data_IF_919056715941
#
_entry.id   IF_919056715941
#
_cell.length_a   1.000
_cell.length_b   1.000
_cell.length_c   1.000
_cell.angle_alpha   90.00
_cell.angle_beta   90.00
_cell.angle_gamma   90.00
#
_symmetry.space_group_name_H-M   'P 1'
#
loop_
_entity.id
_entity.type
_entity.pdbx_description
1 polymer ?
#
# COMPACT_ATOMS: atom_id res chain seq x y z
N UNK A 1 2.57 -20.69 -0.06
CA UNK A 1 3.25 -19.67 -0.27
C UNK A 1 3.04 -18.60 0.11
N UNK A 2 3.32 -17.47 0.85
CA UNK A 2 2.90 -15.78 0.98
C UNK A 2 3.42 -15.24 -0.20
N UNK A 3 3.12 -14.64 -1.01
CA UNK A 3 3.67 -13.79 -2.50
C UNK A 3 3.05 -12.43 -2.21
N UNK A 4 4.05 -11.47 -2.71
CA UNK A 4 4.25 -10.26 -2.69
C UNK A 4 2.51 -9.69 -4.08
N UNK A 5 1.89 -8.32 -3.79
CA UNK A 5 0.82 -8.25 -4.49
C UNK A 5 1.23 -7.93 -5.67
N UNK A 6 1.46 -8.63 -6.80
CA UNK A 6 1.48 -7.94 -8.56
C UNK A 6 1.25 -6.64 -8.35
N UNK A 7 1.97 -6.14 -9.17
CA UNK A 7 1.78 -4.69 -9.63
C UNK A 7 1.00 -4.41 -10.76
N UNK A 8 0.74 -3.37 -10.93
CA UNK A 8 0.01 -2.61 -12.33
C UNK A 8 0.49 -2.18 -13.71
N UNK A 9 0.37 -2.12 -14.53
CA UNK A 9 0.83 -1.64 -15.54
C UNK A 9 1.27 -0.01 -15.60
N UNK A 10 2.37 0.24 -15.63
CA UNK A 10 2.14 1.94 -15.78
C UNK A 10 1.37 2.67 -16.94
N UNK A 11 0.84 3.36 -16.53
CA UNK A 11 -0.14 4.01 -17.36
C UNK A 11 0.25 5.69 -16.98
N UNK A 12 -0.19 6.53 -17.97
CA UNK A 12 0.05 8.03 -17.75
C UNK A 12 -0.65 8.97 -16.02
N UNK A 13 -1.73 7.65 -16.06
CA UNK A 13 -2.29 8.40 -14.83
C UNK A 13 -1.83 7.66 -13.39
N UNK A 14 -0.82 6.39 -13.19
CA UNK A 14 -0.39 6.36 -11.96
C UNK A 14 1.02 6.74 -11.85
N UNK A 15 1.61 7.40 -13.07
CA UNK A 15 2.80 7.96 -13.06
C UNK A 15 2.91 9.52 -12.87
N UNK A 16 1.69 9.92 -12.36
CA UNK A 16 1.77 11.57 -12.39
C UNK A 16 0.19 11.42 -11.40
N UNK A 17 0.80 11.65 -10.42
CA UNK A 17 -0.49 11.87 -9.24
C UNK A 17 -1.34 10.82 -9.08
N UNK A 18 -1.29 10.18 -9.10
CA UNK A 18 -1.94 8.84 -8.77
C UNK A 18 -2.06 8.17 -7.10
N UNK A 19 -2.63 6.99 -7.03
CA UNK A 19 -2.99 6.49 -5.63
C UNK A 19 -1.80 5.67 -5.49
N UNK A 20 -0.70 5.36 -4.90
CA UNK A 20 -0.44 4.26 -4.20
C UNK A 20 -0.36 3.46 -3.27
N UNK A 21 -0.63 2.44 -3.13
CA UNK A 21 -0.75 1.25 -2.23
C UNK A 21 0.46 0.57 -2.37
N UNK A 22 1.13 1.29 -0.84
CA UNK A 22 2.70 0.48 -0.24
C UNK A 22 1.97 -0.76 0.85
N UNK A 23 2.21 -1.74 0.54
CA UNK A 23 2.13 -3.15 0.81
C UNK A 23 3.16 -3.65 1.85
N UNK A 24 3.26 -4.04 2.97
CA UNK A 24 4.38 -4.75 3.46
C UNK A 24 4.59 -5.88 2.57
N UNK A 25 5.75 -7.24 2.57
CA UNK A 25 6.01 -8.38 1.58
C UNK A 25 5.15 -9.26 2.47
N UNK A 26 4.91 -10.31 1.47
CA UNK A 26 3.98 -11.27 1.64
C UNK A 26 2.53 -11.22 2.16
N UNK A 27 1.36 -9.96 1.24
CA UNK A 27 0.09 -10.36 1.46
C UNK A 27 -0.44 -9.70 0.09
N UNK A 28 0.81 -10.40 -0.91
CA UNK A 28 -0.78 -10.48 -2.39
C UNK A 28 -1.59 -12.27 -1.95
N UNK A 29 -1.47 -12.62 -3.66
CA UNK A 29 -2.29 -13.61 -3.73
C UNK A 29 -1.40 -15.00 -2.98
N UNK A 30 -2.34 -15.71 -1.81
CA UNK A 30 -2.40 -17.05 -1.63
C UNK A 30 -2.34 -18.31 -2.87
N UNK A 31 -1.10 -18.95 -2.88
CA UNK A 31 -1.11 -20.11 -3.41
C UNK A 31 -1.07 -21.24 -3.02
N UNK A 32 -1.67 -21.91 -2.78
CA UNK A 32 -1.54 -23.64 -3.15
C UNK A 32 -0.22 -24.24 -3.27
N UNK A 33 0.34 -24.74 -2.46
CA UNK A 33 2.23 -25.49 -2.79
C UNK A 33 1.76 -26.10 -3.67
N UNK A 34 0.73 -27.52 -3.07
CA UNK A 34 0.29 -28.20 -3.92
C UNK A 34 0.37 -28.73 -5.18
N UNK A 35 -0.62 -27.04 -5.96
CA UNK A 35 -0.48 -26.62 -7.28
C UNK A 35 0.49 -26.42 -7.98
N UNK A 36 1.95 -25.91 -7.33
CA UNK A 36 2.81 -25.33 -8.10
C UNK A 36 4.00 -26.98 -8.20
N UNK A 37 4.80 -26.14 -9.46
CA UNK A 37 5.79 -26.91 -10.21
C UNK A 37 6.85 -27.23 -8.76
N UNK A 38 7.77 -28.60 -8.69
CA UNK A 38 8.37 -28.44 -8.14
C UNK A 38 9.74 -27.39 -7.78
N UNK A 39 10.59 -27.47 -6.91
CA UNK A 39 11.13 -26.34 -6.85
C UNK A 39 12.52 -26.34 -8.44
N UNK A 40 12.72 -25.20 -8.66
CA UNK A 40 13.19 -24.91 -9.99
C UNK A 40 12.86 -24.31 -11.10
N UNK A 41 12.88 -24.26 -12.01
CA UNK A 41 13.10 -23.02 -13.41
C UNK A 41 11.60 -23.03 -13.56
N UNK A 42 10.96 -24.13 -13.59
CA UNK A 42 9.25 -24.29 -13.88
C UNK A 42 8.64 -23.49 -12.61
N UNK A 43 9.22 -23.65 -11.47
CA UNK A 43 8.20 -22.94 -10.67
C UNK A 43 8.70 -21.24 -11.01
N UNK A 44 10.06 -20.91 -11.05
CA UNK A 44 10.34 -19.35 -10.71
C UNK A 44 9.69 -19.01 -11.76
N UNK A 45 9.40 -19.62 -12.72
CA UNK A 45 8.89 -18.84 -14.19
C UNK A 45 7.57 -18.93 -13.74
N UNK A 46 6.65 -19.36 -13.23
CA UNK A 46 5.54 -19.44 -13.29
C UNK A 46 5.22 -18.35 -12.11
N UNK A 47 6.25 -18.44 -10.91
CA UNK A 47 5.93 -16.81 -10.12
C UNK A 47 6.55 -15.95 -10.62
N UNK A 48 7.17 -15.79 -11.62
CA UNK A 48 7.55 -14.40 -12.54
C UNK A 48 6.46 -14.03 -12.91
N UNK A 49 5.66 -15.13 -14.01
CA UNK A 49 4.72 -14.94 -14.94
C UNK A 49 3.42 -14.23 -13.88
N UNK A 50 3.57 -14.87 -12.43
CA UNK A 50 2.04 -14.27 -11.56
C UNK A 50 2.28 -12.96 -11.00
N UNK A 51 3.79 -12.86 -10.45
CA UNK A 51 4.18 -11.73 -9.79
C UNK A 51 4.35 -9.83 -10.89
N UNK A 52 4.47 -10.45 -12.17
CA UNK A 52 5.01 -9.52 -13.72
C UNK A 52 3.59 -8.27 -13.24
N UNK A 53 3.99 -7.08 -12.84
CA UNK A 53 3.39 -6.23 -13.12
C UNK A 53 2.30 -6.22 -14.51
N UNK A 54 0.81 -5.95 -14.45
CA UNK A 54 0.12 -5.82 -15.58
C UNK A 54 -1.23 -5.09 -15.31
N UNK A 55 -1.92 -4.89 -16.01
CA UNK A 55 -3.21 -4.27 -15.77
C UNK A 55 -3.56 -3.56 -14.99
N UNK A 56 -5.08 -2.94 -14.92
CA UNK A 56 -5.59 -1.83 -13.98
C UNK A 56 -5.79 -2.58 -12.57
N UNK A 57 -6.04 -2.10 -11.20
CA UNK A 57 -5.75 -2.53 -10.09
C UNK A 57 -7.16 -3.14 -9.62
N UNK A 58 -8.29 -3.23 -10.50
CA UNK A 58 -9.71 -3.65 -10.22
C UNK A 58 -9.85 -5.23 -11.16
N UNK A 59 -8.28 -5.37 -12.31
CA UNK A 59 -8.60 -6.52 -13.42
C UNK A 59 -8.65 -7.88 -12.38
N UNK A 60 -10.13 -8.32 -12.85
CA UNK A 60 -10.30 -9.50 -12.34
C UNK A 60 -9.62 -10.79 -12.55
N UNK A 61 -9.06 -10.39 -13.29
CA UNK A 61 -8.62 -11.84 -14.10
C UNK A 61 -6.66 -12.22 -13.53
N UNK A 62 -6.40 -11.01 -12.74
CA UNK A 62 -5.47 -10.58 -11.72
C UNK A 62 -5.75 -10.85 -10.27
N UNK A 63 -5.19 -12.04 -9.93
CA UNK A 63 -5.48 -12.12 -8.46
C UNK A 63 -4.17 -11.16 -7.73
N UNK A 64 -4.84 -10.22 -6.57
CA UNK A 64 -3.66 -9.40 -6.11
C UNK A 64 -3.58 -9.62 -4.63
N UNK A 65 -4.32 -10.62 -4.41
CA UNK A 65 -5.02 -11.08 -2.46
C UNK A 65 -5.61 -10.01 -1.92
N UNK A 66 -6.12 -11.23 -0.94
CA UNK A 66 -7.12 -10.22 0.10
C UNK A 66 -6.87 -8.84 0.65
N UNK A 67 -5.46 -8.35 0.91
CA UNK A 67 -5.31 -6.99 1.14
C UNK A 67 -5.57 -5.82 0.55
N UNK A 68 -5.53 -6.30 -0.89
CA UNK A 68 -5.29 -5.37 -2.04
C UNK A 68 -7.21 -5.24 -2.04
N UNK A 69 -8.11 -6.23 -2.32
CA UNK A 69 -9.36 -6.03 -2.48
C UNK A 69 -9.93 -5.58 -1.65
N UNK A 70 -9.28 -5.84 0.01
CA UNK A 70 -10.27 -5.23 1.31
C UNK A 70 -10.15 -3.85 0.86
N UNK A 71 -8.56 -2.96 0.71
CA UNK A 71 -8.40 -1.94 0.70
C UNK A 71 -9.30 -0.94 -0.41
N UNK A 72 -9.16 -1.91 -1.37
CA UNK A 72 -10.10 -1.02 -2.62
C UNK A 72 -11.40 -0.74 -2.02
N UNK A 73 -11.85 -1.77 -1.26
CA UNK A 73 -13.43 -1.86 -1.07
C UNK A 73 -13.81 -0.76 0.14
N UNK A 74 -12.40 -0.47 1.06
CA UNK A 74 -12.56 0.30 2.16
C UNK A 74 -12.75 1.93 1.68
N UNK A 75 -11.62 2.33 0.44
CA UNK A 75 -11.59 3.45 0.28
C UNK A 75 -13.10 3.39 -1.15
N UNK A 76 -13.69 2.61 -1.72
CA UNK A 76 -14.96 2.78 -2.56
C UNK A 76 -15.87 3.14 -0.97
N UNK A 77 -16.30 2.39 -0.22
CA UNK A 77 -17.18 2.39 0.31
C UNK A 77 -16.68 4.31 1.54
N UNK A 78 -15.79 4.62 1.17
CA UNK A 78 -14.71 5.83 1.78
C UNK A 78 -15.77 7.02 0.44
N UNK A 79 -16.41 6.27 -0.50
CA UNK A 79 -16.61 7.14 -1.90
C UNK A 79 -15.71 7.42 -3.00
N UNK A 80 -14.37 7.34 -2.64
CA UNK A 80 -13.06 6.79 -3.59
C UNK A 80 -13.82 6.57 -4.97
N UNK A 81 -13.71 7.31 -6.11
CA UNK A 81 -14.15 6.39 -7.14
C UNK A 81 -13.42 5.37 -8.07
N UNK A 82 -13.29 4.36 -7.05
CA UNK A 82 -12.38 3.10 -7.18
C UNK A 82 -12.16 2.25 -8.63
N UNK A 83 -12.98 2.28 -9.49
CA UNK A 83 -13.65 1.84 -10.74
C UNK A 83 -13.05 2.39 -11.48
N UNK A 84 -13.94 3.59 -11.50
CA UNK A 84 -13.59 4.72 -12.40
C UNK A 84 -11.98 5.35 -12.77
N UNK A 85 -11.30 5.08 -11.58
CA UNK A 85 -9.97 5.54 -11.45
C UNK A 85 -8.94 4.35 -11.19
N UNK A 86 -9.27 3.25 -11.71
CA UNK A 86 -8.57 1.93 -11.69
C UNK A 86 -7.24 2.15 -12.05
N UNK A 87 -7.31 3.22 -13.16
CA UNK A 87 -6.12 3.29 -14.13
C UNK A 87 -4.75 4.23 -12.97
N UNK A 88 -5.34 4.46 -11.83
CA UNK A 88 -4.35 5.45 -11.24
C UNK A 88 -3.89 4.47 -10.07
N UNK A 89 -4.12 3.62 -9.88
CA UNK A 89 -3.65 2.84 -8.33
C UNK A 89 -2.20 2.31 -8.82
N UNK A 90 -1.41 2.03 -7.77
CA UNK A 90 -0.49 1.07 -8.32
C UNK A 90 0.43 0.82 -6.86
N UNK A 91 0.94 -0.54 -7.25
CA UNK A 91 1.02 -1.17 -5.70
C UNK A 91 2.62 -1.12 -5.56
N UNK A 92 3.30 -1.09 -4.31
CA UNK A 92 4.61 -1.35 -4.23
C UNK A 92 4.71 -1.72 -3.54
N UNK A 93 6.01 -2.40 -3.04
CA UNK A 93 5.65 -3.45 -2.09
C UNK A 93 7.13 -2.94 -1.22
N UNK A 94 7.24 -2.80 0.12
CA UNK A 94 8.32 -1.75 0.59
C UNK A 94 8.48 -2.20 2.33
N UNK A 95 9.37 -2.77 2.83
CA UNK A 95 10.41 -2.77 2.24
C UNK A 95 10.26 -4.45 1.08
N UNK A 96 11.38 -4.70 0.47
CA UNK A 96 11.22 -5.89 -0.54
C UNK A 96 11.20 -7.34 0.51
N UNK A 97 12.11 -7.43 1.26
CA UNK A 97 11.99 -8.63 2.16
C UNK A 97 12.21 -8.01 3.61
N UNK A 98 11.25 -9.07 4.66
CA UNK A 98 11.68 -8.33 6.09
C UNK A 98 11.38 -10.06 6.67
N UNK A 99 11.86 -10.05 7.92
CA UNK A 99 11.90 -11.32 8.66
C UNK A 99 10.56 -11.04 9.47
N UNK A 100 9.32 -11.64 8.98
CA UNK A 100 7.60 -11.86 9.77
C UNK A 100 7.91 -12.56 11.17
N UNK A 101 9.25 -13.19 11.29
CA UNK A 101 9.03 -13.43 12.63
C UNK A 101 9.78 -12.80 13.49
N UNK A 102 9.98 -11.58 13.10
CA UNK A 102 10.60 -10.81 14.48
C UNK A 102 9.18 -10.04 14.93
N UNK A 103 8.86 -10.38 16.39
CA UNK A 103 7.95 -9.54 17.20
C UNK A 103 8.29 -8.13 17.23
N UNK A 104 7.81 -7.25 16.47
CA UNK A 104 7.88 -5.83 16.90
C UNK A 104 8.47 -5.13 16.37
N UNK A 105 8.75 -3.78 15.29
CA UNK A 105 9.44 -2.90 15.12
C UNK A 105 10.81 -3.46 14.08
N UNK A 106 10.72 -4.26 13.36
CA UNK A 106 11.75 -4.80 12.33
C UNK A 106 11.09 -4.33 11.28
N UNK A 107 9.94 -4.41 10.83
CA UNK A 107 9.00 -3.61 9.86
C UNK A 107 9.76 -1.79 9.26
N UNK A 108 9.42 -1.57 10.34
CA UNK A 108 10.36 -0.33 10.48
C UNK A 108 11.80 0.15 10.25
N UNK A 109 12.48 -0.69 10.70
CA UNK A 109 13.97 -1.07 10.23
C UNK A 109 14.61 -1.19 8.90
N UNK A 110 13.72 -2.10 8.65
CA UNK A 110 14.12 -2.62 7.14
C UNK A 110 13.57 -1.78 6.55
N UNK A 111 12.33 -1.40 6.47
CA UNK A 111 12.05 -0.33 5.63
C UNK A 111 12.78 1.18 5.85
N UNK A 112 13.36 1.51 6.87
CA UNK A 112 14.48 2.99 7.01
C UNK A 112 15.20 2.38 6.05
N UNK A 113 16.12 1.43 6.40
CA UNK A 113 17.64 0.98 5.67
C UNK A 113 16.70 1.00 3.91
N UNK A 114 15.74 0.57 3.61
CA UNK A 114 15.56 1.06 2.00
C UNK A 114 14.95 1.98 1.69
N UNK A 115 14.95 3.27 2.35
CA UNK A 115 14.55 4.81 2.34
C UNK A 115 14.86 4.79 0.52
N UNK A 116 15.67 4.74 0.32
CA UNK A 116 16.11 4.72 -1.39
C UNK A 116 15.26 4.55 -2.12
N UNK A 117 14.03 3.12 -2.28
CA UNK A 117 13.42 2.20 -2.84
C UNK A 117 12.12 3.05 -2.88
N UNK A 118 11.97 3.46 -1.67
CA UNK A 118 10.54 4.43 -1.46
C UNK A 118 10.76 5.50 -1.98
N UNK A 119 11.41 6.31 -2.15
CA UNK A 119 12.01 7.57 -2.60
C UNK A 119 11.73 7.35 -4.11
N UNK A 120 12.69 6.48 -4.57
CA UNK A 120 12.47 5.93 -6.33
C UNK A 120 10.78 6.04 -6.86
N UNK A 121 9.97 5.30 -6.00
CA UNK A 121 8.76 4.98 -6.41
C UNK A 121 8.23 5.60 -6.46
N UNK A 122 8.26 6.82 -5.56
CA UNK A 122 7.73 8.24 -5.15
C UNK A 122 8.37 9.55 -6.24
N UNK A 123 9.08 8.81 -6.89
CA UNK A 123 10.20 10.11 -7.83
C UNK A 123 9.17 9.36 -8.85
N UNK A 124 9.24 8.12 -9.57
CA UNK A 124 8.72 7.67 -10.60
C UNK A 124 6.64 7.85 -10.60
N UNK A 125 6.40 8.09 -9.17
CA UNK A 125 4.83 8.15 -9.57
C UNK A 125 4.46 9.01 -9.11
N UNK A 126 5.22 10.00 -8.50
CA UNK A 126 4.91 11.33 -8.11
C UNK A 126 2.84 11.16 -7.35
N UNK A 127 3.02 10.49 -6.28
CA UNK A 127 1.38 9.90 -5.82
C UNK A 127 1.13 11.14 -4.96
N UNK A 128 -0.26 11.48 -5.25
CA UNK A 128 -0.96 12.22 -5.06
C UNK A 128 -1.85 12.01 -3.34
N UNK A 129 -1.99 10.53 -3.56
CA UNK A 129 -2.27 9.63 -2.03
C UNK A 129 -1.53 8.43 -2.25
N UNK A 130 -0.35 8.21 -0.87
CA UNK A 130 0.24 7.56 -0.45
C UNK A 130 -0.26 6.18 0.56
N UNK A 131 -1.03 5.47 0.36
CA UNK A 131 -1.75 4.69 1.38
C UNK A 131 -0.90 3.10 1.81
N UNK A 132 -0.68 3.37 2.61
CA UNK A 132 0.54 2.33 3.72
C UNK A 132 0.04 1.27 4.37
N UNK A 133 -0.25 0.01 3.56
CA UNK A 133 -0.74 -1.28 4.85
C UNK A 133 -0.47 -1.62 5.61
N UNK A 134 -0.01 -0.41 6.31
CA UNK A 134 0.43 -1.05 7.89
C UNK A 134 0.72 0.21 8.47
N UNK A 135 0.21 0.79 9.56
CA UNK A 135 0.84 2.13 10.54
C UNK A 135 2.35 1.92 10.64
N UNK A 136 2.87 1.23 11.05
CA UNK A 136 4.10 0.35 11.01
C UNK A 136 5.08 1.61 9.94
N UNK A 137 4.74 0.60 8.68
CA UNK A 137 4.93 1.64 7.18
C UNK A 137 5.18 3.35 7.23
N UNK A 138 3.66 3.87 7.62
CA UNK A 138 4.03 5.07 7.90
C UNK A 138 4.75 5.47 8.77
N UNK A 139 4.80 5.23 10.20
CA UNK A 139 5.92 5.54 11.18
C UNK A 139 7.11 5.36 10.64
N UNK A 140 7.53 4.33 9.48
CA UNK A 140 8.93 4.38 9.02
C UNK A 140 9.45 4.90 8.22
N UNK A 141 8.19 5.79 7.29
CA UNK A 141 8.00 6.98 6.40
C UNK A 141 8.07 8.02 6.97
N UNK A 142 7.88 8.19 7.96
CA UNK A 142 7.89 9.56 8.99
C UNK A 142 9.42 9.56 9.40
N UNK A 143 10.15 8.73 9.63
CA UNK A 143 10.92 8.14 10.38
C UNK A 143 11.98 9.79 9.56
N UNK A 144 12.78 10.29 10.93
CA UNK A 144 13.51 11.33 9.83
C UNK A 144 14.78 11.08 8.85
N UNK A 145 15.19 10.11 9.19
CA UNK A 145 16.37 9.48 7.93
C UNK A 145 15.33 9.00 6.64
N UNK A 146 14.31 8.88 6.64
CA UNK A 146 13.17 8.85 5.38
C UNK A 146 12.77 9.73 5.18
N UNK A 147 12.35 10.92 5.98
CA UNK A 147 12.00 12.51 5.75
C UNK A 147 12.94 12.86 5.05
N UNK A 148 14.45 12.66 5.14
CA UNK A 148 15.31 13.89 4.41
C UNK A 148 15.22 12.56 2.75
N UNK A 149 14.83 11.52 2.64
CA UNK A 149 15.25 10.87 1.66
C UNK A 149 13.74 11.74 1.17
N UNK A 150 12.46 11.33 1.35
CA UNK A 150 11.02 12.20 0.91
C UNK A 150 11.02 13.43 0.24
N UNK A 151 11.82 14.32 1.03
CA UNK A 151 11.97 15.46 0.26
C UNK A 151 11.61 16.12 -0.57
N UNK A 152 12.79 15.99 -1.41
CA UNK A 152 12.78 16.08 -2.94
C UNK A 152 11.09 16.40 -3.38
N UNK A 153 10.77 15.07 -3.21
CA UNK A 153 9.42 14.33 -4.21
C UNK A 153 8.48 14.52 -3.82
N UNK A 154 8.19 14.62 -2.35
CA UNK A 154 6.96 14.69 -1.41
C UNK A 154 6.68 15.75 -0.69
N UNK A 155 7.80 16.41 -0.67
CA UNK A 155 7.90 17.64 0.13
C UNK A 155 8.21 17.25 1.70
N UNK A 156 7.76 18.01 2.46
CA UNK A 156 7.68 17.95 3.98
C UNK A 156 6.44 17.87 4.75
N UNK A 157 5.98 16.77 5.63
CA UNK A 157 5.12 17.35 6.24
C UNK A 157 4.34 18.28 6.84
N UNK A 158 3.29 18.77 6.46
CA UNK A 158 2.66 19.80 6.96
C UNK A 158 2.15 20.11 8.28
N UNK A 159 2.15 18.20 8.80
CA UNK A 159 1.04 18.51 9.91
C UNK A 159 1.93 17.08 11.02
N UNK A 160 1.67 16.59 12.17
CA UNK A 160 1.70 15.38 12.80
C UNK A 160 0.90 14.66 12.12
N UNK A 161 1.51 13.12 12.12
CA UNK A 161 0.07 12.54 11.59
C UNK A 161 -0.72 12.13 12.57
N UNK A 162 -2.22 12.39 12.02
CA UNK A 162 -3.18 12.20 13.17
C UNK A 162 -3.71 11.45 12.81
N UNK A 163 -4.83 10.55 14.09
CA UNK A 163 -5.56 9.45 14.38
C UNK A 163 -6.86 9.46 13.83
N UNK A 164 -6.95 8.80 12.96
CA UNK A 164 -8.63 8.90 12.58
C UNK A 164 -9.96 7.78 12.96
N UNK A 165 -8.85 6.75 13.86
CA UNK A 165 -9.80 5.98 14.18
C UNK A 165 -9.92 6.14 15.73
N UNK A 166 -11.21 5.80 16.61
CA UNK A 166 -11.43 6.15 17.85
C UNK A 166 -11.05 4.58 18.18
N UNK A 167 -10.70 3.81 17.80
CA UNK A 167 -10.76 2.10 18.65
C UNK A 167 -9.29 1.83 18.00
N UNK A 168 -9.28 0.34 18.84
CA UNK A 168 -7.86 -0.48 18.90
C UNK A 168 -6.59 -0.30 17.59
N UNK A 169 -7.77 0.03 16.73
CA UNK A 169 -6.83 -0.08 15.13
C UNK A 169 -6.05 1.16 14.78
N UNK A 170 -5.46 1.40 14.66
CA UNK A 170 -4.38 2.88 14.43
C UNK A 170 -5.01 3.00 13.02
N UNK A 171 -5.92 3.83 12.14
CA UNK A 171 -5.85 4.44 11.16
C UNK A 171 -5.04 5.84 11.36
N UNK A 172 -3.94 6.21 10.19
CA UNK A 172 -3.67 7.92 10.56
C UNK A 172 -3.87 8.41 8.82
N UNK A 173 -3.73 9.30 9.31
CA UNK A 173 -3.65 10.49 8.29
C UNK A 173 -2.84 11.70 8.40
N UNK A 174 -2.04 11.67 7.32
CA UNK A 174 -0.97 12.93 7.23
C UNK A 174 -0.98 13.67 6.12
N UNK A 175 -0.96 14.61 6.04
CA UNK A 175 -0.77 15.78 4.69
C UNK A 175 0.71 16.06 4.82
N UNK A 176 1.34 15.91 3.80
CA UNK A 176 2.51 16.60 2.91
C UNK A 176 2.17 17.51 1.67
N UNK A 177 3.24 18.14 1.94
CA UNK A 177 2.82 19.31 0.80
C UNK A 177 2.73 18.66 -0.91
N UNK A 178 2.81 17.76 -1.28
CA UNK A 178 2.81 16.91 -2.59
C UNK A 178 1.77 16.11 -2.47
N UNK A 179 1.40 15.14 -1.20
CA UNK A 179 1.09 13.61 -1.31
C UNK A 179 -0.25 13.78 0.47
N UNK A 180 -1.02 13.07 0.05
CA UNK A 180 -1.72 12.39 1.33
C UNK A 180 -1.14 11.26 1.78
N UNK A 181 -0.53 10.96 2.76
CA UNK A 181 -0.12 9.95 3.42
C UNK A 181 -1.39 9.05 4.46
N UNK A 182 -1.65 7.98 4.08
CA UNK A 182 -2.44 7.10 4.58
C UNK A 182 -2.16 5.70 5.60
N UNK A 183 -2.28 5.72 6.77
CA UNK A 183 -1.61 4.33 7.38
C UNK A 183 -3.26 3.83 7.97
N UNK A 184 -3.14 2.73 7.10
CA UNK A 184 -4.28 1.60 7.59
C UNK A 184 -3.62 0.38 7.64
N UNK A 185 -4.22 -0.29 8.81
CA UNK A 185 -3.61 -1.47 9.25
C UNK A 185 -3.85 -2.89 8.14
N UNK A 186 -3.19 -3.98 7.78
CA UNK A 186 -2.79 -4.02 6.63
C UNK A 186 -4.42 -5.29 6.94
N UNK A 187 -5.36 -5.58 5.88
CA UNK A 187 -6.61 -6.02 6.09
C UNK A 187 -6.28 -7.77 6.19
N UNK A 188 -6.81 -8.65 6.94
CA UNK A 188 -6.63 -10.11 7.12
C UNK A 188 -8.20 -10.91 7.10
N UNK A 189 -7.92 -12.05 6.90
CA UNK A 189 -9.74 -12.81 6.78
C UNK A 189 -10.18 -12.80 8.19
N UNK A 190 -9.24 -12.43 9.03
CA UNK A 190 -9.58 -12.87 10.36
C UNK A 190 -9.81 -11.56 11.53
N UNK A 191 -9.77 -10.11 10.70
CA UNK A 191 -10.62 -9.40 11.21
C UNK A 191 -11.83 -9.02 11.61
N UNK A 192 -12.58 -8.58 12.36
CA UNK A 192 -13.91 -8.29 13.06
C UNK A 192 -14.63 -7.93 11.91
N UNK A 193 -16.02 -8.84 11.80
CA UNK A 193 -17.30 -7.92 11.11
C UNK A 193 -17.44 -6.21 11.74
N UNK A 194 -17.59 -5.29 10.84
CA UNK A 194 -17.67 -3.62 11.09
C UNK A 194 -16.41 -3.39 11.09
N UNK A 195 -15.53 -3.50 10.67
CA UNK A 195 -14.49 -2.77 10.71
C UNK A 195 -14.33 -2.01 8.94
N UNK A 196 -14.47 -2.41 8.12
CA UNK A 196 -14.35 -1.96 6.70
C UNK A 196 -14.96 -0.70 6.49
N UNK A 197 -16.46 -0.78 7.41
CA UNK A 197 -17.24 0.62 7.58
C UNK A 197 -16.69 1.54 8.73
N UNK A 198 -15.83 0.96 9.87
CA UNK A 198 -15.31 2.27 10.78
C UNK A 198 -13.91 2.42 9.88
N UNK A 199 -13.20 1.32 8.79
CA UNK A 199 -12.07 2.16 7.77
C UNK A 199 -12.64 3.30 6.76
N UNK A 200 -13.41 2.54 6.35
CA UNK A 200 -14.37 3.85 5.04
C UNK A 200 -14.94 5.31 5.91
N UNK A 201 -14.91 5.19 7.31
CA UNK A 201 -15.39 6.68 7.95
C UNK A 201 -14.39 7.12 8.13
N UNK A 202 -13.47 6.58 8.92
CA UNK A 202 -11.89 7.12 9.44
C UNK A 202 -11.60 7.46 8.09
N UNK A 203 -11.65 6.76 6.83
CA UNK A 203 -11.14 7.39 5.14
C UNK A 203 -11.40 8.26 4.98
N UNK A 204 -13.42 8.44 4.56
CA UNK A 204 -13.92 9.45 4.51
C UNK A 204 -13.52 10.98 5.09
N UNK A 205 -13.26 11.08 6.79
CA UNK A 205 -12.59 12.28 7.13
C UNK A 205 -11.53 13.26 6.21
N UNK A 206 -10.50 12.01 5.82
CA UNK A 206 -9.81 12.68 4.68
C UNK A 206 -9.86 13.17 3.60
N UNK A 207 -11.26 12.76 2.64
CA UNK A 207 -11.44 13.65 1.80
C UNK A 207 -12.71 14.47 1.94
N UNK A 208 -13.28 14.43 3.00
CA UNK A 208 -14.32 15.84 3.09
C UNK A 208 -13.40 16.99 3.79
N UNK A 209 -12.00 16.82 4.17
CA UNK A 209 -11.17 17.79 4.33
C UNK A 209 -10.13 18.83 3.22
N UNK A 210 -10.05 18.05 2.22
CA UNK A 210 -9.41 18.36 1.02
C UNK A 210 -10.06 18.13 -0.34
N UNK A 211 -9.62 19.36 -0.80
CA UNK A 211 -10.03 19.32 -2.79
C UNK A 211 -9.15 18.66 -3.26
N UNK A 212 -9.35 17.19 -3.42
CA UNK A 212 -8.78 16.16 -4.38
C UNK A 212 -9.81 15.04 -5.07
N UNK A 213 -10.59 15.85 -5.05
CA UNK A 213 -11.88 15.45 -6.43
C UNK A 213 -11.55 16.38 -7.24
#
# INVERSE_FOLDING_TARGET
MKLNAPGTADAPENLARGVLIVMPPGFGPELNDAELPPEGEARRALLEKLMRPRGVITASRIDRGFAVSETLRWLAAAGFPVEAEAKRFSIFTWPAAWDGRARDGHVARDAVREAGRLRDEFQKRSPLIAVFLSSQLLDAANDPAVREFLAPVAGHPLEPAFRLSGERLRILGQRWEKTLMIGLPVPRKSMRPGFPEEAARAIRTLFVREEFL
#
